data_IF_052036701413
#
_entry.id   IF_052036701413
#
_cell.length_a   1.000
_cell.length_b   1.000
_cell.length_c   1.000
_cell.angle_alpha   90.00
_cell.angle_beta   90.00
_cell.angle_gamma   90.00
#
_symmetry.space_group_name_H-M   'P 1'
#
loop_
_entity.id
_entity.type
_entity.pdbx_description
1 polymer ?
#
# COMPACT_ATOMS: atom_id res chain seq x y z
N UNK A 1 -12.33 -92.18 -42.75
CA UNK A 1 -13.61 -91.13 -42.63
C UNK A 1 -13.10 -89.39 -42.47
N UNK A 2 -13.96 -88.83 -42.69
CA UNK A 2 -13.60 -87.55 -42.23
C UNK A 2 -13.82 -86.76 -41.02
N UNK A 3 -13.00 -85.37 -40.57
CA UNK A 3 -12.83 -85.33 -38.95
C UNK A 3 -13.66 -84.50 -37.69
N UNK A 4 -13.64 -84.55 -36.73
CA UNK A 4 -13.78 -83.33 -35.95
C UNK A 4 -13.01 -82.42 -35.61
N UNK A 5 -13.54 -81.03 -36.68
CA UNK A 5 -13.90 -79.60 -36.15
C UNK A 5 -12.85 -79.28 -35.19
N UNK A 6 -12.23 -78.47 -35.17
CA UNK A 6 -11.62 -77.67 -34.01
C UNK A 6 -12.21 -76.54 -33.49
N UNK A 7 -12.17 -76.37 -32.15
CA UNK A 7 -12.83 -75.77 -31.29
C UNK A 7 -12.05 -74.41 -31.06
N UNK A 8 -11.65 -73.35 -31.15
CA UNK A 8 -10.95 -72.32 -31.07
C UNK A 8 -11.65 -72.11 -29.71
N UNK A 9 -11.01 -72.06 -28.24
CA UNK A 9 -11.29 -71.37 -27.10
C UNK A 9 -10.67 -69.81 -27.28
N UNK A 10 -11.38 -69.36 -27.45
CA UNK A 10 -11.21 -67.48 -26.98
C UNK A 10 -11.25 -67.24 -25.62
N UNK A 11 -9.91 -67.27 -24.95
CA UNK A 11 -9.76 -66.91 -23.30
C UNK A 11 -10.00 -65.28 -23.72
N UNK A 12 -10.96 -65.24 -23.21
CA UNK A 12 -11.77 -63.08 -22.69
C UNK A 12 -10.91 -63.26 -21.63
N UNK A 13 -9.53 -62.61 -21.35
CA UNK A 13 -9.13 -62.24 -20.65
C UNK A 13 -9.32 -60.51 -20.01
N UNK A 14 -10.57 -61.15 -18.81
CA UNK A 14 -10.90 -60.10 -18.52
C UNK A 14 -9.46 -58.49 -17.52
N UNK A 15 -9.06 -57.73 -17.90
CA UNK A 15 -7.96 -57.16 -18.10
C UNK A 15 -8.63 -56.12 -16.51
N UNK A 16 -8.58 -56.62 -15.16
CA UNK A 16 -9.06 -55.24 -14.32
C UNK A 16 -7.79 -54.60 -14.41
N UNK A 17 -8.71 -53.24 -14.56
CA UNK A 17 -8.21 -52.05 -14.74
C UNK A 17 -8.11 -51.28 -13.08
N UNK A 18 -7.19 -52.07 -12.30
CA UNK A 18 -7.54 -51.41 -10.65
C UNK A 18 -7.21 -50.19 -11.34
N UNK A 19 -7.74 -49.48 -10.79
CA UNK A 19 -8.46 -47.81 -10.58
C UNK A 19 -7.33 -47.33 -9.53
N UNK A 20 -6.57 -47.08 -9.61
CA UNK A 20 -5.72 -45.82 -8.47
C UNK A 20 -6.19 -45.06 -7.92
N UNK A 21 -6.74 -44.47 -7.13
CA UNK A 21 -7.73 -43.47 -6.61
C UNK A 21 -6.02 -41.82 -6.65
N UNK A 22 -6.20 -41.45 -7.17
CA UNK A 22 -4.83 -39.74 -7.09
C UNK A 22 -4.97 -39.78 -5.64
N UNK A 23 -4.72 -39.80 -4.78
CA UNK A 23 -4.08 -38.85 -3.58
C UNK A 23 -4.47 -37.79 -3.18
N UNK A 24 -5.48 -37.61 -2.60
CA UNK A 24 -6.43 -36.43 -2.04
C UNK A 24 -5.22 -35.21 -1.67
N UNK A 25 -5.22 -34.38 -2.37
CA UNK A 25 -4.45 -33.65 -1.61
C UNK A 25 -5.28 -32.56 -1.50
N UNK A 26 -5.88 -32.63 -0.39
CA UNK A 26 -6.86 -31.47 0.67
C UNK A 26 -5.58 -30.29 0.86
N UNK A 27 -6.26 -29.66 0.02
CA UNK A 27 -5.66 -27.69 -0.14
C UNK A 27 -5.71 -27.56 1.56
N UNK A 28 -4.37 -27.49 2.47
CA UNK A 28 -4.34 -27.01 3.72
C UNK A 28 -5.40 -25.76 3.39
N UNK A 29 -6.40 -25.76 4.39
CA UNK A 29 -6.90 -23.99 4.14
C UNK A 29 -6.58 -23.83 4.93
N UNK A 30 -5.60 -22.44 4.35
CA UNK A 30 -4.94 -21.46 5.05
C UNK A 30 -5.70 -20.33 5.85
N UNK A 31 -5.97 -20.76 7.33
CA UNK A 31 -6.35 -20.15 8.55
C UNK A 31 -7.22 -18.81 8.05
N UNK A 32 -8.15 -18.94 7.91
CA UNK A 32 -9.26 -17.25 7.59
C UNK A 32 -8.51 -16.09 8.01
N UNK A 33 -8.05 -16.17 9.01
CA UNK A 33 -7.13 -15.41 10.46
C UNK A 33 -5.91 -14.37 9.03
N UNK A 34 -5.50 -14.76 8.01
CA UNK A 34 -4.40 -14.28 7.59
C UNK A 34 -4.87 -13.33 6.57
N UNK A 35 -6.04 -12.37 6.71
CA UNK A 35 -6.11 -11.11 6.56
C UNK A 35 -7.28 -9.99 6.87
N UNK A 36 -7.85 -10.31 8.00
CA UNK A 36 -8.51 -9.91 8.94
C UNK A 36 -8.40 -8.53 9.16
N UNK A 37 -9.32 -7.70 9.03
CA UNK A 37 -9.64 -6.14 9.37
C UNK A 37 -9.43 -5.80 10.41
N UNK A 38 -8.29 -5.33 11.10
CA UNK A 38 -8.40 -4.86 12.13
C UNK A 38 -9.22 -3.48 13.23
N UNK A 39 -8.76 -2.70 11.73
CA UNK A 39 -9.83 -0.99 12.42
C UNK A 39 -9.32 -0.73 10.80
N UNK A 40 -10.05 0.09 10.28
CA UNK A 40 -10.50 0.93 8.61
C UNK A 40 -11.17 1.72 8.97
N UNK A 41 -11.01 3.12 8.12
CA UNK A 41 -11.30 4.57 7.93
C UNK A 41 -11.62 4.65 6.46
N UNK A 42 -12.73 5.09 6.18
CA UNK A 42 -13.24 5.62 4.80
C UNK A 42 -13.83 7.10 4.96
N UNK A 43 -13.56 7.41 5.98
CA UNK A 43 -14.24 8.71 6.50
C UNK A 43 -15.57 9.07 5.48
N UNK A 44 -16.49 8.14 5.14
CA UNK A 44 -18.00 8.41 4.64
C UNK A 44 -19.16 8.70 5.87
N UNK A 45 -18.89 7.99 7.61
CA UNK A 45 -19.76 7.95 7.91
C UNK A 45 -19.75 9.49 8.98
N UNK A 46 -20.90 10.18 8.57
CA UNK A 46 -21.14 11.25 8.84
C UNK A 46 -21.06 11.49 10.33
N UNK A 47 -21.57 10.12 11.00
CA UNK A 47 -21.70 10.11 12.89
C UNK A 47 -20.43 9.89 13.79
N UNK A 48 -19.34 9.50 12.55
CA UNK A 48 -18.10 9.31 13.32
C UNK A 48 -17.08 9.33 11.90
N UNK A 49 -16.67 10.93 11.93
CA UNK A 49 -15.82 11.44 10.89
C UNK A 49 -14.16 10.91 10.67
N UNK A 50 -14.13 10.41 12.06
CA UNK A 50 -12.92 9.93 12.22
C UNK A 50 -12.64 8.32 12.53
N UNK A 51 -13.71 7.55 11.97
CA UNK A 51 -14.10 6.32 13.00
C UNK A 51 -13.58 6.45 14.21
N UNK A 52 -12.43 5.10 14.20
CA UNK A 52 -11.70 5.17 15.96
C UNK A 52 -10.14 5.90 15.92
N UNK A 53 -10.35 6.51 15.04
CA UNK A 53 -8.96 7.44 14.94
C UNK A 53 -9.08 8.68 15.27
N UNK A 54 -7.69 9.35 15.70
CA UNK A 54 -8.07 10.17 16.47
C UNK A 54 -6.97 11.23 16.42
N UNK A 55 -7.45 12.16 15.83
CA UNK A 55 -6.66 13.26 15.96
C UNK A 55 -5.41 13.72 17.28
N UNK A 56 -4.16 14.35 17.36
CA UNK A 56 -3.54 14.41 17.98
C UNK A 56 -3.80 15.71 18.40
N UNK A 57 -3.96 16.96 20.09
CA UNK A 57 -4.88 18.26 20.12
C UNK A 57 -3.54 18.91 20.56
N UNK A 58 -2.35 18.60 20.55
CA UNK A 58 -1.22 19.43 21.15
C UNK A 58 0.03 19.69 20.19
N UNK A 59 -0.19 19.00 18.72
CA UNK A 59 0.54 19.42 18.17
C UNK A 59 0.34 20.53 17.29
N UNK A 60 1.37 21.17 16.04
CA UNK A 60 1.04 22.45 15.78
C UNK A 60 -0.37 22.63 15.00
N UNK A 61 -0.61 21.58 13.98
CA UNK A 61 -1.76 21.25 13.18
C UNK A 61 -2.85 20.01 13.38
N UNK A 62 -3.70 20.44 11.99
CA UNK A 62 -4.78 19.46 12.24
C UNK A 62 -5.10 18.78 10.87
N UNK A 63 -5.62 17.50 10.79
CA UNK A 63 -5.78 16.81 9.54
C UNK A 63 -7.54 17.20 9.94
N UNK A 64 -8.22 17.62 8.65
CA UNK A 64 -9.47 17.93 8.20
C UNK A 64 -9.98 17.35 7.43
N UNK A 65 -11.42 17.15 7.56
CA UNK A 65 -11.75 16.61 6.74
C UNK A 65 -12.87 17.27 5.08
N UNK A 66 -12.77 16.76 4.01
CA UNK A 66 -12.97 17.59 3.16
C UNK A 66 -13.84 16.64 2.44
N UNK A 67 -14.14 16.91 1.49
CA UNK A 67 -14.87 16.26 0.18
C UNK A 67 -14.97 16.97 -1.42
N UNK A 68 -14.53 18.59 -1.33
CA UNK A 68 -14.68 18.88 -3.05
C UNK A 68 -13.17 19.54 -2.82
N UNK A 69 -13.33 19.60 -4.07
CA UNK A 69 -11.53 20.10 -4.50
C UNK A 69 -11.57 21.78 -4.00
N UNK A 70 -10.71 22.43 -3.64
CA UNK A 70 -11.25 23.51 -2.91
C UNK A 70 -11.19 24.71 -4.45
N UNK A 71 -12.36 25.43 -4.33
CA UNK A 71 -12.44 26.42 -6.00
C UNK A 71 -11.36 27.50 -5.76
N UNK A 72 -10.57 27.28 -5.01
CA UNK A 72 -9.28 28.76 -4.75
C UNK A 72 -7.98 28.21 -5.09
N UNK A 73 -7.87 26.62 -4.84
CA UNK A 73 -6.49 25.72 -4.78
C UNK A 73 -6.41 24.73 -5.88
N UNK A 74 -5.57 24.65 -6.82
CA UNK A 74 -5.52 24.05 -7.72
C UNK A 74 -4.59 22.91 -7.19
N UNK A 75 -4.32 23.23 -5.86
CA UNK A 75 -3.27 22.04 -5.41
C UNK A 75 -3.63 20.77 -4.68
N UNK A 76 -5.56 21.18 -4.52
CA UNK A 76 -5.81 20.17 -3.87
C UNK A 76 -6.44 18.64 -4.75
N UNK A 77 -6.63 17.32 -4.33
CA UNK A 77 -7.20 16.16 -4.33
C UNK A 77 -8.32 16.76 -5.81
N UNK A 78 -8.68 15.94 -6.21
CA UNK A 78 -9.94 16.56 -7.00
C UNK A 78 -11.48 15.78 -6.78
N UNK A 79 -11.05 15.56 -5.07
CA UNK A 79 -12.15 14.13 -5.04
C UNK A 79 -11.72 13.29 -3.76
N UNK A 80 -12.34 12.89 -3.05
CA UNK A 80 -11.95 11.52 -2.04
C UNK A 80 -11.87 10.49 -2.72
N UNK A 81 -11.08 9.59 -2.78
CA UNK A 81 -10.42 8.12 -3.51
C UNK A 81 -11.73 6.88 -3.39
N UNK A 82 -11.60 6.16 -4.56
CA UNK A 82 -10.70 6.39 -5.62
C UNK A 82 -11.09 6.74 -7.12
N UNK A 83 -12.42 7.67 -6.83
CA UNK A 83 -12.85 8.08 -7.96
C UNK A 83 -13.48 9.36 -8.24
N UNK A 84 -12.72 10.45 -6.82
CA UNK A 84 -13.23 11.62 -6.83
C UNK A 84 -14.11 11.93 -6.42
N UNK A 85 -15.10 11.11 -5.44
CA UNK A 85 -16.26 11.34 -4.56
C UNK A 85 -16.06 10.79 -3.54
N UNK A 86 -16.72 11.52 -2.28
CA UNK A 86 -16.65 11.58 -0.76
C UNK A 86 -15.37 11.89 -0.08
N UNK A 87 -15.46 11.72 1.05
CA UNK A 87 -14.73 12.47 2.00
C UNK A 87 -13.13 12.20 2.32
N UNK A 88 -12.05 12.58 2.31
CA UNK A 88 -10.92 12.84 2.89
C UNK A 88 -10.02 13.05 3.76
N UNK A 89 -9.28 12.96 4.70
CA UNK A 89 -8.18 14.15 5.59
C UNK A 89 -7.46 14.93 4.63
N UNK A 90 -7.54 15.58 5.06
CA UNK A 90 -6.19 16.73 4.49
C UNK A 90 -5.56 17.17 5.52
N UNK A 91 -4.34 17.77 5.20
CA UNK A 91 -3.78 18.39 6.44
C UNK A 91 -3.83 20.17 6.24
N UNK A 92 -4.48 20.62 7.45
CA UNK A 92 -4.94 22.16 7.36
C UNK A 92 -3.69 23.06 7.06
N UNK A 93 -2.76 22.54 6.28
CA UNK A 93 -1.51 23.48 5.55
C UNK A 93 -1.44 25.22 6.07
N UNK A 94 -2.62 25.54 6.05
CA UNK A 94 -2.67 27.23 6.10
C UNK A 94 -2.28 27.57 7.77
N UNK A 95 -3.02 26.83 8.66
CA UNK A 95 -3.24 27.29 10.09
C UNK A 95 -2.37 26.91 11.06
N UNK A 96 -0.81 26.37 10.58
CA UNK A 96 0.34 26.45 11.17
C UNK A 96 1.48 26.31 10.72
N UNK A 97 2.78 26.91 11.71
CA UNK A 97 3.91 27.53 10.96
C UNK A 97 4.71 26.42 10.16
N UNK A 98 5.39 26.64 8.73
CA UNK A 98 6.46 25.60 8.59
C UNK A 98 7.22 24.92 9.63
N UNK A 99 7.46 23.70 8.90
CA UNK A 99 8.11 22.93 10.37
C UNK A 99 7.56 21.82 11.03
N UNK A 100 6.13 22.53 11.39
CA UNK A 100 4.91 22.07 12.07
C UNK A 100 4.80 20.98 11.54
N UNK A 101 3.97 20.05 12.80
CA UNK A 101 3.35 19.34 12.19
C UNK A 101 1.80 18.53 13.01
N UNK A 102 0.75 18.01 11.83
CA UNK A 102 -0.09 17.25 12.34
C UNK A 102 -0.20 15.84 12.48
N UNK A 103 -0.80 15.31 13.54
CA UNK A 103 -0.66 14.05 13.73
C UNK A 103 -2.39 12.76 13.81
N UNK A 104 -2.37 12.02 13.19
CA UNK A 104 -3.98 11.56 13.04
C UNK A 104 -3.10 10.11 13.63
N UNK A 105 -3.70 9.33 14.90
CA UNK A 105 -3.39 8.30 15.74
C UNK A 105 -4.16 7.09 15.36
N UNK A 106 -4.24 5.70 15.32
CA UNK A 106 -4.87 4.97 14.82
C UNK A 106 -5.28 4.21 16.53
N UNK A 107 -5.71 3.71 16.49
CA UNK A 107 -6.73 2.53 18.18
C UNK A 107 -5.67 1.77 18.15
N UNK A 108 -5.78 1.62 19.47
CA UNK A 108 -4.78 0.52 19.94
C UNK A 108 -4.77 -0.96 19.64
N UNK A 109 -3.73 -1.24 18.92
CA UNK A 109 -3.46 -2.95 18.26
C UNK A 109 -2.78 -3.66 19.18
N UNK A 110 -3.65 -4.25 19.64
CA UNK A 110 -3.76 -5.76 20.28
C UNK A 110 -2.64 -7.06 19.48
N UNK A 111 -2.13 -6.88 18.74
CA UNK A 111 -1.55 -7.72 17.46
C UNK A 111 -0.21 -7.70 17.36
N UNK A 112 0.79 -9.34 17.71
CA UNK A 112 1.98 -9.42 18.05
C UNK A 112 2.30 -9.74 16.65
N UNK A 113 1.48 -10.20 15.75
CA UNK A 113 2.02 -11.09 14.01
C UNK A 113 2.26 -9.56 13.30
N UNK A 114 2.44 -10.43 12.42
CA UNK A 114 2.82 -9.19 10.73
C UNK A 114 1.22 -8.41 10.63
N UNK A 115 1.20 -6.98 10.61
CA UNK A 115 0.69 -6.30 9.53
C UNK A 115 0.44 -5.66 8.98
N UNK A 116 -0.65 -5.63 7.99
CA UNK A 116 -0.37 -4.75 6.83
C UNK A 116 -1.29 -3.24 6.46
N UNK A 117 -0.53 -2.16 7.10
CA UNK A 117 -1.58 -0.65 7.13
C UNK A 117 -1.66 -0.80 5.09
N UNK A 118 -2.41 -0.44 5.27
CA UNK A 118 -3.30 -0.16 3.43
C UNK A 118 -3.62 1.45 3.79
N UNK A 119 -3.46 2.32 2.81
CA UNK A 119 -4.20 3.61 2.75
C UNK A 119 -3.74 4.33 0.93
N UNK A 120 -4.50 5.11 0.70
CA UNK A 120 -4.23 6.05 -0.13
C UNK A 120 -3.74 7.01 0.26
N UNK A 121 -2.74 8.09 -0.27
CA UNK A 121 -2.60 9.35 -0.10
C UNK A 121 -2.78 9.85 -1.61
N UNK A 122 -2.39 11.61 -1.04
CA UNK A 122 -2.13 12.60 -1.96
C UNK A 122 -1.09 13.60 -1.82
N UNK A 123 -0.07 14.08 -2.50
CA UNK A 123 0.76 14.79 -2.11
C UNK A 123 1.25 15.77 -3.67
N UNK A 124 0.92 16.78 -3.21
CA UNK A 124 0.95 17.79 -4.55
C UNK A 124 1.06 19.31 -4.41
N UNK A 125 2.02 19.71 -5.30
CA UNK A 125 1.93 21.18 -4.46
C UNK A 125 3.52 21.87 -4.71
N UNK A 126 3.92 23.10 -4.76
CA UNK A 126 5.29 24.11 -4.82
C UNK A 126 5.46 24.43 -3.10
N UNK A 127 6.37 23.14 -3.02
CA UNK A 127 6.85 23.66 -1.29
C UNK A 127 8.17 22.34 -0.99
N UNK A 128 9.11 23.45 -0.25
CA UNK A 128 10.23 22.04 0.49
C UNK A 128 10.19 21.62 1.00
N UNK A 129 10.61 20.57 2.16
CA UNK A 129 10.64 20.42 3.34
C UNK A 129 9.40 19.66 3.61
N UNK A 130 8.31 19.23 3.17
CA UNK A 130 6.82 18.88 3.10
C UNK A 130 7.47 17.32 3.14
N UNK A 131 6.66 16.63 4.07
CA UNK A 131 6.61 15.03 4.61
C UNK A 131 5.69 14.51 4.97
N UNK A 132 5.09 13.17 4.75
CA UNK A 132 4.22 12.65 4.91
C UNK A 132 5.02 11.07 5.51
N UNK A 133 4.47 10.72 6.61
CA UNK A 133 5.23 9.65 7.50
C UNK A 133 3.81 9.03 8.25
N UNK A 134 4.63 7.61 8.57
CA UNK A 134 4.07 6.57 9.05
C UNK A 134 4.80 5.81 10.15
N UNK A 135 4.11 6.23 10.99
CA UNK A 135 5.17 6.31 12.65
C UNK A 135 4.66 4.63 13.21
N UNK A 136 5.48 4.34 13.59
CA UNK A 136 5.12 2.89 14.63
C UNK A 136 5.58 3.51 16.34
N UNK A 137 4.57 3.66 17.13
CA UNK A 137 4.98 4.08 18.38
C UNK A 137 5.82 2.93 19.06
N UNK A 138 6.91 3.28 19.56
CA UNK A 138 7.59 2.41 20.59
C UNK A 138 7.96 2.26 22.20
N UNK A 139 7.03 3.28 22.70
CA UNK A 139 7.31 3.72 24.35
C UNK A 139 5.54 3.86 24.37
N UNK A 140 5.14 3.05 25.74
CA UNK A 140 3.96 3.41 26.58
C UNK A 140 3.52 5.13 26.30
N UNK A 141 4.93 5.75 26.68
CA UNK A 141 4.55 7.01 27.00
C UNK A 141 4.40 8.03 25.61
N UNK A 142 4.66 7.21 24.35
CA UNK A 142 4.02 7.81 22.87
C UNK A 142 5.53 8.57 22.90
N UNK A 143 6.56 9.08 23.70
CA UNK A 143 8.04 9.63 23.33
C UNK A 143 8.59 9.03 22.06
N UNK A 144 8.74 7.88 21.72
CA UNK A 144 9.42 7.55 21.25
C UNK A 144 8.62 6.94 20.02
N UNK A 145 9.11 7.21 18.40
CA UNK A 145 8.16 6.10 17.50
C UNK A 145 9.67 5.88 16.19
N UNK A 146 9.20 4.74 15.66
CA UNK A 146 9.63 4.47 14.67
C UNK A 146 9.11 4.38 13.09
N UNK A 147 10.32 5.31 12.22
CA UNK A 147 9.26 5.40 10.99
C UNK A 147 9.43 4.14 10.37
N UNK A 148 8.03 4.20 9.85
CA UNK A 148 7.82 2.68 8.91
C UNK A 148 8.15 2.95 7.47
N UNK A 149 7.52 4.00 7.04
CA UNK A 149 7.62 4.85 5.72
C UNK A 149 7.47 6.37 5.53
N UNK A 150 8.01 7.14 4.82
CA UNK A 150 7.78 8.29 4.11
C UNK A 150 7.51 8.86 3.01
N UNK A 151 7.16 9.80 2.46
CA UNK A 151 7.64 10.85 1.36
C UNK A 151 7.88 12.29 1.47
N UNK A 152 8.52 13.18 0.49
CA UNK A 152 8.64 14.31 0.94
C UNK A 152 9.19 14.88 -0.49
N UNK A 153 8.18 15.83 0.00
CA UNK A 153 7.49 17.13 -1.21
C UNK A 153 6.77 16.64 -2.13
N UNK A 154 6.68 17.19 -3.40
CA UNK A 154 5.85 16.90 -4.20
C UNK A 154 6.06 15.45 -4.76
N UNK A 155 4.85 14.48 -4.72
CA UNK A 155 4.89 13.42 -5.17
C UNK A 155 3.95 13.03 -6.89
N UNK A 156 2.55 13.58 -6.75
CA UNK A 156 2.07 12.89 -7.71
C UNK A 156 0.82 13.96 -7.83
N UNK A 157 0.18 14.54 -8.93
CA UNK A 157 -1.13 15.06 -8.78
C UNK A 157 -2.50 14.24 -9.19
N UNK A 158 -2.25 12.90 -8.51
CA UNK A 158 -2.91 11.95 -8.57
C UNK A 158 -2.64 11.02 -6.88
N UNK A 159 -4.04 10.51 -6.73
CA UNK A 159 -4.14 9.34 -5.51
C UNK A 159 -3.27 8.19 -5.62
N UNK A 160 -2.46 8.16 -4.59
CA UNK A 160 -1.61 6.77 -4.35
C UNK A 160 -2.09 5.93 -3.34
N UNK A 161 -2.73 4.47 -4.21
CA UNK A 161 -2.39 3.59 -3.08
C UNK A 161 -1.45 3.08 -3.18
N UNK A 162 -1.08 3.19 -1.80
CA UNK A 162 0.11 2.35 -0.70
C UNK A 162 -0.08 1.11 0.17
N UNK A 163 0.75 0.57 0.46
CA UNK A 163 0.74 -0.59 1.63
C UNK A 163 1.88 -1.03 2.09
N UNK A 164 1.81 -0.91 3.53
CA UNK A 164 3.27 -0.98 4.74
C UNK A 164 3.03 -2.14 5.16
N UNK A 165 4.26 -2.55 5.19
CA UNK A 165 4.15 -3.71 5.88
C UNK A 165 4.74 -3.58 7.74
N UNK A 166 4.35 -3.95 8.32
CA UNK A 166 4.94 -3.50 9.91
C UNK A 166 5.16 -4.56 10.57
N UNK A 167 6.71 -4.60 10.91
CA UNK A 167 7.20 -5.70 11.53
C UNK A 167 6.83 -6.49 12.64
N UNK A 168 7.18 -7.19 12.84
CA UNK A 168 7.15 -8.10 14.57
C UNK A 168 7.41 -7.59 15.55
N UNK A 169 7.69 -7.85 17.03
CA UNK A 169 8.40 -7.98 17.76
C UNK A 169 8.24 -6.38 18.81
N UNK A 170 7.15 -6.06 18.61
CA UNK A 170 6.28 -4.53 18.61
C UNK A 170 5.58 -4.32 20.15
N UNK A 171 5.89 -3.50 21.03
CA UNK A 171 5.22 -3.44 22.88
C UNK A 171 3.77 -3.24 22.42
N UNK A 172 3.02 -3.84 23.16
CA UNK A 172 1.51 -3.62 23.06
C UNK A 172 1.00 -2.96 23.91
N UNK A 173 0.18 -2.77 23.64
CA UNK A 173 -0.50 -2.15 22.64
C UNK A 173 0.02 -1.34 21.85
N UNK A 174 0.35 -1.38 20.24
CA UNK A 174 1.11 -0.63 19.43
C UNK A 174 0.12 0.68 19.13
N UNK A 175 0.64 1.62 17.93
CA UNK A 175 -0.52 2.81 17.24
C UNK A 175 0.42 2.85 16.76
N UNK A 176 -0.29 3.10 15.42
CA UNK A 176 -0.08 3.82 14.33
C UNK A 176 0.26 4.83 13.61
N UNK A 177 0.80 5.88 13.72
CA UNK A 177 0.41 7.50 13.65
C UNK A 177 0.84 7.98 12.06
N UNK A 178 -0.10 8.58 11.90
CA UNK A 178 0.50 9.31 10.10
C UNK A 178 0.66 10.89 10.54
N UNK A 179 1.98 11.46 9.74
CA UNK A 179 2.35 12.26 10.33
C UNK A 179 2.65 13.52 9.00
N UNK A 180 2.12 14.47 9.02
CA UNK A 180 2.39 15.48 8.20
C UNK A 180 3.39 16.35 8.88
N UNK A 181 3.86 16.94 7.64
CA UNK A 181 4.85 18.06 8.18
C UNK A 181 4.91 19.10 7.01
N UNK A 182 4.81 20.33 7.52
CA UNK A 182 4.41 21.20 6.60
C UNK A 182 5.45 22.23 6.36
N UNK A 183 5.53 22.20 4.77
CA UNK A 183 6.66 22.69 4.23
C UNK A 183 6.98 24.20 3.96
N UNK A 184 8.06 24.17 3.08
CA UNK A 184 8.44 26.02 3.14
C UNK A 184 7.04 27.09 2.86
N UNK A 185 6.15 26.47 2.55
CA UNK A 185 5.07 27.02 1.86
C UNK A 185 3.48 26.23 2.23
N UNK A 186 2.43 26.91 2.08
CA UNK A 186 0.89 26.26 1.96
C UNK A 186 0.44 25.81 0.85
N UNK A 187 1.14 25.87 -0.26
CA UNK A 187 1.17 25.46 -1.58
C UNK A 187 0.43 23.51 -1.77
N UNK A 188 1.27 23.33 -0.97
CA UNK A 188 1.49 21.76 -0.95
C UNK A 188 0.17 20.98 -0.32
N UNK A 189 -0.33 20.26 -0.46
CA UNK A 189 -1.38 19.52 -0.08
C UNK A 189 -1.11 18.39 0.10
N UNK A 190 -1.38 17.88 1.85
CA UNK A 190 -1.56 16.29 1.97
C UNK A 190 -2.48 15.76 2.62
N UNK A 191 -3.06 14.66 2.21
CA UNK A 191 -4.36 14.10 1.94
C UNK A 191 -4.17 12.17 2.49
N UNK A 192 -5.01 12.12 2.82
CA UNK A 192 -5.36 10.75 3.25
C UNK A 192 -6.18 10.27 3.14
N UNK A 193 -6.89 8.81 2.65
CA UNK A 193 -8.01 8.10 2.39
C UNK A 193 -7.71 6.52 2.20
N UNK A 194 -9.16 5.78 2.60
CA UNK A 194 -9.43 4.16 2.40
C UNK A 194 -8.61 3.86 3.63
N UNK A 195 -8.36 4.28 4.81
CA UNK A 195 -7.09 3.83 5.55
C UNK A 195 -7.07 2.07 6.42
N UNK A 196 -6.32 1.81 6.15
CA UNK A 196 -7.08 -0.27 6.86
C UNK A 196 -5.82 -0.66 7.67
N UNK A 197 -6.05 -1.31 8.20
CA UNK A 197 -4.98 -2.00 9.35
C UNK A 197 -5.25 -3.59 9.55
N UNK A 198 -4.62 -4.61 8.45
CA UNK A 198 -5.00 -5.98 8.01
C UNK A 198 -4.13 -6.69 9.02
N UNK A 199 -4.34 -8.31 9.56
CA UNK A 199 -3.29 -9.44 9.94
C UNK A 199 -2.51 -9.74 9.08
N UNK A 200 -0.98 -10.02 8.96
CA UNK A 200 -0.36 -10.59 7.68
C UNK A 200 0.35 -9.43 7.53
N UNK A 201 1.49 -9.89 6.39
CA UNK A 201 2.24 -9.34 5.62
C UNK A 201 1.39 -7.79 4.66
N UNK A 202 1.77 -7.47 4.19
CA UNK A 202 1.31 -6.72 2.59
C UNK A 202 1.92 -7.80 1.55
N UNK A 203 1.05 -9.00 1.85
CA UNK A 203 1.88 -9.23 0.67
C UNK A 203 1.61 -9.21 -0.99
N UNK A 204 2.64 -9.75 -1.91
CA UNK A 204 2.43 -8.57 -3.00
C UNK A 204 1.56 -8.43 -3.95
N UNK A 205 0.68 -9.61 -3.66
CA UNK A 205 -1.50 -9.30 -4.67
C UNK A 205 -1.30 -7.84 -4.76
N UNK A 206 -0.60 -6.80 -3.85
CA UNK A 206 -1.12 -5.21 -4.25
C UNK A 206 0.24 -4.65 -4.45
N UNK A 207 1.09 -5.24 -5.38
CA UNK A 207 2.03 -5.28 -6.46
C UNK A 207 1.34 -4.56 -7.71
N UNK A 208 0.20 -5.38 -8.04
CA UNK A 208 -0.46 -5.21 -9.18
C UNK A 208 -1.48 -3.80 -9.22
N UNK A 209 -1.10 -2.80 -8.77
CA UNK A 209 -1.71 -1.66 -9.27
C UNK A 209 -0.60 -0.82 -9.15
N UNK A 210 0.54 -1.03 -8.84
CA UNK A 210 1.71 0.00 -9.17
C UNK A 210 3.01 -0.46 -9.09
N UNK A 211 3.17 -0.54 -10.63
CA UNK A 211 4.60 -0.94 -11.33
C UNK A 211 5.62 0.22 -10.30
N UNK A 212 6.35 -0.27 -9.71
CA UNK A 212 7.21 -0.06 -9.11
C UNK A 212 8.49 -0.01 -9.80
N UNK A 213 8.76 -1.38 -10.62
CA UNK A 213 10.21 -1.62 -11.71
C UNK A 213 11.10 -2.00 -10.45
N UNK A 214 10.97 -1.89 -9.16
CA UNK A 214 12.02 -2.85 -8.10
C UNK A 214 12.52 -3.97 -8.53
N UNK A 215 12.19 -4.86 -9.09
CA UNK A 215 12.41 -6.24 -9.83
C UNK A 215 12.91 -6.02 -10.89
N UNK A 216 14.34 -6.42 -11.46
CA UNK A 216 14.90 -6.22 -12.31
C UNK A 216 14.44 -7.50 -13.38
N UNK A 217 14.39 -6.54 -14.56
CA UNK A 217 13.47 -7.26 -15.45
C UNK A 217 11.77 -7.29 -15.45
N UNK A 218 11.12 -7.23 -14.40
CA UNK A 218 10.01 -7.15 -13.94
C UNK A 218 9.28 -5.68 -14.64
N UNK A 219 8.67 -5.63 -15.84
CA UNK A 219 8.37 -4.88 -16.02
C UNK A 219 6.47 -4.16 -16.48
N UNK A 220 6.35 -5.14 -15.25
CA UNK A 220 4.82 -5.68 -14.62
C UNK A 220 3.66 -5.28 -16.02
N UNK A 221 4.21 -6.34 -16.96
CA UNK A 221 3.46 -5.85 -18.39
C UNK A 221 3.73 -4.90 -18.90
N UNK A 222 4.20 -4.15 -18.85
CA UNK A 222 4.34 -3.07 -19.72
C UNK A 222 5.35 -3.49 -20.81
N UNK A 223 5.46 -2.99 -22.19
CA UNK A 223 6.58 -3.88 -23.14
C UNK A 223 7.17 -2.38 -24.18
N UNK A 224 8.11 -2.57 -24.26
CA UNK A 224 8.64 -1.83 -25.65
C UNK A 224 8.16 -0.87 -26.57
N UNK A 225 7.52 -0.02 -26.95
CA UNK A 225 7.49 0.40 -28.35
C UNK A 225 8.43 0.73 -28.97
N UNK A 226 9.13 -0.21 -30.05
CA UNK A 226 9.79 0.52 -30.88
C UNK A 226 9.83 2.19 -31.59
N UNK A 227 10.78 3.15 -31.26
CA UNK A 227 10.96 4.47 -31.91
C UNK A 227 12.08 3.88 -33.27
N UNK A 228 11.45 4.96 -34.44
CA UNK A 228 12.77 4.80 -35.43
C UNK A 228 13.77 5.91 -34.90
N UNK A 229 14.06 6.25 -33.57
CA UNK A 229 15.29 6.57 -33.73
C UNK A 229 15.47 5.88 -32.44
N UNK A 230 15.20 4.36 -32.31
CA UNK A 230 15.85 3.57 -31.09
C UNK A 230 15.55 3.93 -29.97
N UNK A 231 15.53 5.17 -29.28
CA UNK A 231 15.05 5.21 -28.35
C UNK A 231 14.15 4.35 -27.22
N UNK A 232 15.28 3.79 -25.91
CA UNK A 232 14.21 3.27 -25.26
C UNK A 232 14.30 3.25 -23.93
N UNK A 233 14.03 3.20 -22.95
CA UNK A 233 13.42 3.34 -21.50
C UNK A 233 14.26 2.27 -20.75
N UNK A 234 15.36 2.45 -19.77
CA UNK A 234 16.14 1.72 -19.06
C UNK A 234 15.62 1.63 -17.68
N UNK A 235 15.53 0.39 -17.62
CA UNK A 235 15.17 0.33 -15.96
C UNK A 235 16.53 0.67 -14.76
N UNK A 236 16.54 1.33 -13.79
CA UNK A 236 17.84 1.91 -13.43
C UNK A 236 17.28 2.04 -11.70
N UNK A 237 18.47 1.89 -11.00
CA UNK A 237 18.09 1.71 -9.45
C UNK A 237 19.40 2.96 -8.79
N UNK A 238 17.96 3.43 -8.04
CA UNK A 238 18.65 5.10 -7.79
C UNK A 238 19.21 5.95 -8.49
N UNK A 239 20.17 7.20 -8.44
CA UNK A 239 20.81 7.81 -9.60
C UNK A 239 21.41 7.46 -10.63
N UNK A 240 21.36 8.69 -11.55
CA UNK A 240 21.51 8.08 -12.63
C UNK A 240 22.83 8.49 -12.97
N UNK A 241 23.63 8.70 -11.47
CA UNK A 241 25.34 9.47 -11.96
C UNK A 241 25.55 10.67 -12.87
N UNK A 242 24.45 11.26 -13.22
CA UNK A 242 24.45 12.52 -14.21
C UNK A 242 24.21 13.77 -13.50
N UNK A 243 24.88 14.14 -13.22
CA UNK A 243 23.88 15.27 -12.55
C UNK A 243 22.94 16.55 -13.12
N UNK A 244 21.77 16.87 -12.34
CA UNK A 244 20.66 16.90 -12.77
C UNK A 244 19.87 16.56 -13.89
N UNK A 245 20.28 14.87 -13.45
CA UNK A 245 19.13 13.89 -14.23
C UNK A 245 19.25 12.24 -13.70
N UNK A 246 17.29 12.44 -13.77
CA UNK A 246 16.74 11.78 -13.13
C UNK A 246 16.56 12.15 -11.73
N UNK A 247 15.90 11.14 -10.80
CA UNK A 247 16.15 11.38 -9.17
C UNK A 247 17.11 11.15 -8.58
N UNK A 248 17.78 11.58 -7.80
CA UNK A 248 18.84 10.88 -6.40
C UNK A 248 18.54 9.85 -5.97
N UNK A 249 17.66 9.23 -5.60
CA UNK A 249 17.13 8.18 -5.15
C UNK A 249 15.66 7.38 -5.26
N UNK A 250 15.16 5.96 -5.36
CA UNK A 250 14.45 5.50 -5.77
C UNK A 250 13.21 5.39 -4.65
N UNK A 251 11.91 6.21 -5.54
CA UNK A 251 10.84 5.95 -4.74
C UNK A 251 10.53 5.28 -4.15
N UNK A 252 10.12 3.77 -4.81
CA UNK A 252 9.88 2.27 -4.22
C UNK A 252 10.75 1.71 -2.94
N UNK A 253 12.15 2.58 -3.10
CA UNK A 253 13.50 1.74 -2.60
C UNK A 253 13.90 2.55 -1.86
N UNK A 254 13.57 3.83 -0.84
CA UNK A 254 14.24 4.71 -0.28
C UNK A 254 15.69 4.67 0.34
N UNK A 255 16.55 5.19 0.38
CA UNK A 255 17.86 5.05 0.75
C UNK A 255 18.60 3.61 0.95
N UNK A 256 18.33 2.75 0.24
CA UNK A 256 19.25 1.28 -0.21
C UNK A 256 19.68 1.38 -1.18
N UNK A 257 20.59 1.89 -1.23
CA UNK A 257 21.95 1.49 -2.14
C UNK A 257 22.82 0.09 -2.43
#
# INVERSE_FOLDING_TARGET
MAPPVWTLLLLLGAALLRKEKPLDWKPVSRSSRENSVLTQCDFEDDSRPLCDWRQVSKDDGAWTRASEPSPTSSTTPPGGYPNGEGYYLHMDSNTFRPGGVARLRSPPVWEQGLLCVRFAYYMFGPSWGAQLKLLLTTDPKGKHSNVLWKHSNTQSPSWIPTAVTVPIGRILPSQLTFEGVRGSTAYLDIALDAISIRRGSCSQVCKTQTCSFDTPNDLCGWSWIPTASGAKWVQKKGSTGVLNVGPEDDFSSPGRE
#
